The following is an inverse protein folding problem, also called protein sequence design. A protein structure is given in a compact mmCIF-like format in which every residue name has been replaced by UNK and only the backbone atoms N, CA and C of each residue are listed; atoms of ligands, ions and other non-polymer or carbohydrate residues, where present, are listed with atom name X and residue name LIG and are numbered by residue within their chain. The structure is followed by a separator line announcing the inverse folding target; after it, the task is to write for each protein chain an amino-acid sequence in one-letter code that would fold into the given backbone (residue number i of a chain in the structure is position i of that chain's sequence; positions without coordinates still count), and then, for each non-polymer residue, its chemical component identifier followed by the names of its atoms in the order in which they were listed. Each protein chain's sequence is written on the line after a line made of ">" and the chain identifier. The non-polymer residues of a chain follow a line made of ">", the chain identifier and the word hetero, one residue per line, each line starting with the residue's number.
data_IF_066425693869
#
_entry.id   IF_066425693869
#
_cell.length_a   1.000
_cell.length_b   1.000
_cell.length_c   1.000
_cell.angle_alpha   90.00
_cell.angle_beta   90.00
_cell.angle_gamma   90.00
#
_symmetry.space_group_name_H-M   'P 1'
#
loop_
_entity.id
_entity.type
_entity.pdbx_description
1 polymer ?
#
# COMPACT_ATOMS: atom_id res chain seq x y z
N UNK A 1 2.89 -1.71 -4.00
CA UNK A 1 4.09 -0.46 -3.83
C UNK A 1 3.31 0.60 -4.66
N UNK A 2 3.19 1.82 -3.92
CA UNK A 2 2.69 2.95 -4.56
C UNK A 2 4.24 3.76 -4.52
N UNK A 3 4.01 4.56 -5.94
CA UNK A 3 4.97 5.27 -6.63
C UNK A 3 4.81 6.47 -6.48
N UNK A 4 5.69 7.61 -6.04
CA UNK A 4 6.07 8.79 -6.54
C UNK A 4 5.25 9.37 -7.43
N UNK A 5 4.60 10.73 -7.40
CA UNK A 5 4.26 11.11 -8.97
C UNK A 5 5.44 11.24 -9.55
N UNK A 6 6.26 11.74 -9.69
CA UNK A 6 7.35 11.86 -10.48
C UNK A 6 7.61 10.56 -11.21
N UNK A 7 8.20 9.84 -10.43
CA UNK A 7 8.05 8.22 -10.66
C UNK A 7 6.85 7.76 -11.38
N UNK A 8 5.85 8.01 -10.99
CA UNK A 8 4.53 7.85 -11.72
C UNK A 8 4.62 7.97 -12.96
N UNK A 9 4.51 9.13 -13.32
CA UNK A 9 5.29 10.38 -14.68
C UNK A 9 6.16 9.88 -15.34
N UNK A 10 7.13 9.77 -14.90
CA UNK A 10 8.57 9.35 -15.60
C UNK A 10 8.33 8.10 -16.43
N UNK A 11 7.61 7.13 -15.88
CA UNK A 11 7.20 5.88 -16.67
C UNK A 11 5.96 5.88 -17.54
N UNK A 12 5.26 6.79 -17.36
CA UNK A 12 4.22 7.15 -18.37
C UNK A 12 4.43 7.68 -19.51
N UNK A 13 5.59 8.82 -19.22
CA UNK A 13 5.92 9.35 -20.27
C UNK A 13 7.22 8.09 -21.34
N UNK A 14 7.50 7.27 -20.72
CA UNK A 14 7.98 6.19 -21.59
C UNK A 14 6.96 5.30 -22.34
N UNK A 15 5.98 5.54 -22.30
CA UNK A 15 4.69 4.88 -22.81
C UNK A 15 3.79 5.71 -23.81
N UNK A 16 4.59 7.18 -23.62
CA UNK A 16 3.80 7.85 -24.50
C UNK A 16 2.08 9.04 -23.89
N UNK A 17 2.25 9.12 -22.39
CA UNK A 17 1.42 9.59 -21.89
C UNK A 17 2.00 10.73 -22.30
N UNK A 18 1.41 11.71 -22.21
CA UNK A 18 1.81 13.38 -21.84
C UNK A 18 1.14 13.99 -20.85
N UNK A 19 2.73 14.26 -20.09
CA UNK A 19 2.81 14.97 -18.60
C UNK A 19 3.28 16.45 -18.61
N UNK A 20 3.28 17.25 -17.81
CA UNK A 20 3.60 18.74 -17.61
C UNK A 20 5.06 18.59 -17.46
N UNK A 21 5.80 19.15 -18.30
CA UNK A 21 7.07 19.44 -18.53
C UNK A 21 7.60 19.80 -16.87
N UNK A 22 8.50 19.24 -16.21
CA UNK A 22 9.00 19.40 -15.22
C UNK A 22 10.65 19.00 -14.24
N UNK A 23 10.55 18.67 -13.12
CA UNK A 23 11.76 17.89 -12.45
C UNK A 23 11.70 17.76 -11.26
N UNK A 24 11.88 17.24 -10.21
CA UNK A 24 12.28 17.02 -8.79
C UNK A 24 13.32 17.86 -8.63
N UNK A 25 12.83 18.29 -7.59
CA UNK A 25 14.00 19.72 -6.37
C UNK A 25 14.10 18.94 -5.05
N UNK A 26 15.59 18.64 -4.70
CA UNK A 26 15.40 18.58 -3.12
C UNK A 26 15.85 19.53 -2.04
N UNK A 27 16.17 21.09 -2.85
CA UNK A 27 15.97 21.96 -2.56
C UNK A 27 15.87 23.38 -3.12
N UNK A 28 15.51 24.30 -2.57
CA UNK A 28 14.50 25.29 -3.16
C UNK A 28 15.32 26.19 -4.09
N UNK A 29 16.89 25.68 -4.36
CA UNK A 29 17.55 26.53 -5.75
C UNK A 29 17.42 25.67 -6.38
N UNK A 30 17.45 24.27 -6.42
CA UNK A 30 16.96 23.24 -7.67
C UNK A 30 16.06 23.54 -8.29
N UNK A 31 14.76 23.85 -7.08
CA UNK A 31 13.42 24.34 -7.50
C UNK A 31 13.11 25.61 -8.43
N UNK A 32 14.23 26.75 -8.11
CA UNK A 32 14.04 27.73 -9.02
C UNK A 32 14.39 27.43 -9.96
N UNK A 33 15.91 26.73 -10.38
CA UNK A 33 16.89 26.51 -11.68
C UNK A 33 15.36 25.68 -12.93
N UNK A 34 15.11 24.40 -12.00
CA UNK A 34 14.13 24.25 -13.03
C UNK A 34 13.21 24.97 -12.93
N UNK A 35 12.49 25.98 -12.87
CA UNK A 35 11.53 26.78 -13.29
C UNK A 35 12.04 27.29 -14.33
N UNK A 36 13.51 28.33 -13.92
CA UNK A 36 13.94 28.87 -15.13
C UNK A 36 13.66 27.82 -16.22
N UNK A 37 13.73 26.63 -16.06
CA UNK A 37 14.16 25.78 -17.84
C UNK A 37 13.41 25.67 -18.21
N UNK A 38 12.33 25.27 -17.38
CA UNK A 38 10.68 25.09 -17.96
C UNK A 38 9.92 26.25 -18.23
N UNK A 39 10.02 27.45 -17.84
CA UNK A 39 9.07 28.52 -17.66
C UNK A 39 7.82 29.02 -18.02
N UNK A 40 7.38 29.89 -18.12
CA UNK A 40 5.67 30.25 -17.48
C UNK A 40 5.35 29.93 -16.02
N UNK A 41 4.11 29.97 -16.01
CA UNK A 41 3.41 29.45 -14.65
C UNK A 41 3.91 27.98 -14.30
N UNK A 42 4.64 28.45 -12.63
CA UNK A 42 4.72 26.68 -12.16
C UNK A 42 4.05 26.29 -11.02
N UNK A 43 3.93 24.61 -11.07
CA UNK A 43 3.07 24.46 -9.69
C UNK A 43 3.84 23.65 -9.27
N UNK A 44 4.54 23.75 -7.82
CA UNK A 44 5.25 23.14 -6.67
C UNK A 44 4.15 21.91 -6.14
N UNK A 45 4.58 20.51 -5.95
CA UNK A 45 3.98 19.35 -5.90
C UNK A 45 4.72 18.63 -4.45
N UNK A 46 4.26 18.84 -3.17
CA UNK A 46 5.31 17.92 -2.61
C UNK A 46 5.18 16.64 -2.60
N UNK A 47 6.48 15.64 -2.79
CA UNK A 47 6.59 14.57 -2.59
C UNK A 47 6.54 13.43 -1.73
N UNK A 48 5.32 13.34 -1.08
CA UNK A 48 4.70 12.08 -0.20
C UNK A 48 3.69 10.87 -0.60
N UNK A 49 4.21 10.25 0.24
CA UNK A 49 2.92 8.93 -0.19
C UNK A 49 1.45 8.75 -0.07
N UNK A 50 1.14 10.01 1.14
CA UNK A 50 0.23 10.05 1.68
C UNK A 50 -0.79 11.12 0.40
N UNK A 51 -2.62 10.71 0.30
CA UNK A 51 -3.37 11.52 -0.22
C UNK A 51 -3.96 12.75 0.80
N UNK A 52 -4.47 13.78 -0.60
CA UNK A 52 -4.47 14.91 -0.41
C UNK A 52 -3.49 15.71 0.02
N UNK A 53 -2.86 16.01 -0.31
CA UNK A 53 -1.75 16.69 -0.41
C UNK A 53 -2.21 18.37 -0.76
N UNK A 54 -2.64 18.83 -1.60
CA UNK A 54 -3.23 19.88 -2.14
C UNK A 54 -4.17 20.38 -1.29
N UNK A 55 -5.18 19.78 -0.15
CA UNK A 55 -5.91 19.87 0.58
C UNK A 55 -5.15 20.61 1.80
N UNK A 56 -4.09 19.73 2.36
CA UNK A 56 -2.45 20.14 3.31
C UNK A 56 -1.83 21.36 3.10
N UNK A 57 -1.99 21.89 1.41
CA UNK A 57 -0.76 23.03 1.33
C UNK A 57 0.29 22.39 0.67
N UNK A 58 0.11 21.07 0.73
CA UNK A 58 1.44 20.81 -0.30
C UNK A 58 1.93 21.18 -1.82
N UNK A 59 0.22 21.79 -2.26
CA UNK A 59 0.45 21.97 -3.82
C UNK A 59 0.57 23.73 -3.85
N UNK A 60 1.58 24.37 -4.41
CA UNK A 60 1.41 25.79 -4.78
C UNK A 60 1.88 26.48 -6.02
N UNK A 61 1.46 27.39 -6.05
CA UNK A 61 2.05 27.85 -7.98
C UNK A 61 2.82 29.45 -7.74
N UNK A 62 3.30 29.73 -8.77
CA UNK A 62 4.04 30.46 -8.76
C UNK A 62 4.82 31.01 -10.11
N UNK A 63 4.57 31.91 -10.23
CA UNK A 63 4.38 33.12 -11.92
C UNK A 63 5.86 33.46 -11.97
N UNK A 64 6.86 33.24 -11.20
CA UNK A 64 8.14 33.60 -11.39
C UNK A 64 9.51 32.53 -10.55
N UNK A 65 11.00 32.17 -11.13
CA UNK A 65 12.11 31.75 -10.38
C UNK A 65 11.85 32.00 -8.73
N UNK A 66 11.85 33.10 -8.82
CA UNK A 66 12.38 33.40 -7.32
C UNK A 66 10.93 33.11 -6.04
N UNK A 67 9.57 33.06 -6.69
CA UNK A 67 8.58 32.61 -5.75
C UNK A 67 8.07 31.39 -5.66
N UNK A 68 8.63 30.53 -7.08
CA UNK A 68 9.13 28.97 -6.28
C UNK A 68 10.09 28.53 -5.83
N UNK A 69 11.12 29.19 -5.79
CA UNK A 69 12.10 29.02 -4.56
C UNK A 69 11.68 29.36 -3.04
N UNK A 70 10.48 30.63 -2.84
CA UNK A 70 10.01 30.72 -1.72
C UNK A 70 9.18 29.53 -1.03
N UNK A 71 8.38 29.22 -2.46
CA UNK A 71 7.16 28.49 -2.17
C UNK A 71 8.13 26.77 -1.87
N UNK A 72 8.68 26.44 -2.56
CA UNK A 72 9.62 25.44 -2.48
C UNK A 72 9.91 24.96 -0.56
N UNK A 73 10.71 25.90 -0.16
CA UNK A 73 10.95 26.37 1.02
C UNK A 73 9.89 26.28 1.78
N UNK A 74 8.68 26.84 1.91
CA UNK A 74 7.45 26.98 2.55
C UNK A 74 7.34 24.70 2.63
N UNK A 75 7.62 24.58 1.34
CA UNK A 75 6.72 22.82 1.25
C UNK A 75 7.67 21.93 1.95
N UNK A 76 9.35 22.05 1.40
CA UNK A 76 10.25 21.26 2.09
C UNK A 76 10.21 21.47 3.58
N UNK A 77 10.32 20.34 4.25
CA UNK A 77 10.22 20.44 5.53
C UNK A 77 8.80 19.92 6.00
N UNK A 78 7.81 20.40 5.22
CA UNK A 78 6.57 20.41 5.99
C UNK A 78 6.61 18.94 6.93
N UNK A 79 5.57 18.69 7.25
CA UNK A 79 4.94 17.24 7.59
C UNK A 79 3.26 17.51 6.94
N UNK A 80 3.10 16.66 6.55
CA UNK A 80 1.22 16.04 5.76
C UNK A 80 1.30 14.81 5.93
N UNK A 81 0.43 15.00 6.77
CA UNK A 81 -0.22 13.68 7.66
C UNK A 81 0.73 12.54 8.24
N UNK A 82 2.14 12.67 9.17
CA UNK A 82 2.80 12.32 9.55
C UNK A 82 3.98 12.53 8.48
N UNK A 83 3.66 12.31 7.76
CA UNK A 83 5.16 12.38 6.40
C UNK A 83 6.26 13.53 6.18
N UNK A 84 7.35 13.30 6.45
CA UNK A 84 8.01 14.65 6.38
C UNK A 84 8.60 14.91 4.67
N UNK A 85 7.91 16.00 3.96
CA UNK A 85 8.31 16.26 2.97
C UNK A 85 9.89 16.09 2.37
N UNK A 86 10.69 15.48 1.86
CA UNK A 86 12.14 15.19 1.62
C UNK A 86 12.40 15.95 -0.29
N UNK A 87 11.26 15.97 -0.92
CA UNK A 87 11.42 16.26 -2.36
C UNK A 87 10.23 16.97 -2.59
N UNK A 88 10.23 17.90 -3.47
CA UNK A 88 8.76 18.83 -4.52
C UNK A 88 9.04 18.43 -5.69
N UNK A 89 8.03 18.36 -6.66
CA UNK A 89 7.91 18.26 -8.10
C UNK A 89 7.41 19.69 -8.47
N UNK A 90 8.74 20.47 -9.53
CA UNK A 90 8.14 21.56 -10.21
C UNK A 90 7.75 21.16 -11.36
N UNK A 91 6.50 21.61 -11.75
CA UNK A 91 6.15 21.47 -13.16
C UNK A 91 5.39 22.62 -13.87
N UNK A 92 4.96 23.06 -15.12
CA UNK A 92 4.96 24.12 -15.91
C UNK A 92 3.27 23.64 -15.91
N UNK A 93 2.88 24.55 -15.76
CA UNK A 93 1.05 24.62 -15.23
C UNK A 93 0.36 24.55 -16.29
N UNK A 94 -0.26 23.64 -16.70
CA UNK A 94 -0.88 23.43 -17.79
C UNK A 94 -2.35 24.21 -17.95
N UNK A 95 -2.25 24.83 -19.30
CA UNK A 95 -4.06 25.79 -19.36
C UNK A 95 -4.63 24.89 -19.48
N UNK A 96 -5.99 24.42 -19.00
CA UNK A 96 -6.59 23.54 -18.90
C UNK A 96 -8.07 24.23 -19.35
N UNK A 97 -8.53 23.42 -20.56
CA UNK A 97 -9.65 23.35 -21.60
C UNK A 97 -10.88 23.09 -20.50
N UNK A 98 -10.79 21.58 -20.04
CA UNK A 98 -11.42 20.80 -19.32
C UNK A 98 -10.41 19.85 -18.66
N UNK A 99 -11.14 19.53 -17.22
CA UNK A 99 -10.63 18.56 -16.19
C UNK A 99 -11.23 17.32 -16.42
N UNK A 100 -10.87 16.26 -16.56
CA UNK A 100 -11.44 14.67 -16.18
C UNK A 100 -10.89 14.55 -15.75
N UNK A 101 -11.30 12.96 -14.97
CA UNK A 101 -10.83 12.22 -14.21
C UNK A 101 -10.71 10.75 -15.15
N UNK A 102 -9.30 10.07 -14.97
CA UNK A 102 -9.56 8.42 -15.35
C UNK A 102 -8.98 7.93 -14.79
N UNK A 103 -9.23 6.46 -14.30
CA UNK A 103 -8.19 5.68 -13.81
C UNK A 103 -8.81 4.34 -14.27
N UNK A 104 -7.23 3.13 -14.08
CA UNK A 104 -7.49 1.69 -14.64
C UNK A 104 -7.23 1.07 -12.67
N UNK A 105 -8.54 0.22 -12.60
CA UNK A 105 -8.47 -0.16 -11.42
C UNK A 105 -8.84 -1.86 -11.37
N UNK A 106 -7.69 -2.47 -10.50
CA UNK A 106 -8.31 -3.74 -9.90
C UNK A 106 -9.62 -4.16 -9.45
N UNK A 107 -10.86 -4.52 -9.63
CA UNK A 107 -11.86 -5.07 -9.83
C UNK A 107 -11.87 -6.52 -9.02
N UNK A 108 -11.65 -6.57 -7.83
CA UNK A 108 -11.33 -8.33 -7.58
C UNK A 108 -12.50 -8.61 -7.25
N UNK A 109 -13.65 -8.02 -6.91
CA UNK A 109 -15.09 -8.84 -6.59
C UNK A 109 -15.84 -9.39 -7.59
N UNK A 110 -15.17 -8.60 -9.30
CA UNK A 110 -15.68 -8.68 -10.52
C UNK A 110 -14.62 -9.49 -11.42
N UNK A 111 -13.26 -9.77 -10.34
CA UNK A 111 -11.95 -10.55 -11.44
C UNK A 111 -11.82 -10.31 -12.66
N UNK A 112 -12.03 -8.73 -12.59
CA UNK A 112 -11.62 -7.77 -14.25
C UNK A 112 -10.55 -6.56 -13.58
N UNK A 113 -10.10 -5.90 -14.79
CA UNK A 113 -10.06 -4.63 -14.49
C UNK A 113 -10.50 -3.82 -14.86
N UNK A 114 -10.92 -2.08 -14.47
CA UNK A 114 -12.31 -1.43 -14.94
C UNK A 114 -11.42 -0.15 -15.20
N UNK A 115 -12.14 0.17 -16.23
CA UNK A 115 -11.80 1.63 -16.25
C UNK A 115 -13.10 2.31 -15.99
N UNK A 116 -12.66 3.49 -15.25
CA UNK A 116 -13.41 4.83 -14.57
C UNK A 116 -13.20 6.04 -15.23
N UNK A 117 -14.36 6.71 -15.73
CA UNK A 117 -13.99 8.03 -16.40
C UNK A 117 -15.17 8.83 -15.82
N UNK A 118 -14.98 10.25 -15.94
CA UNK A 118 -15.52 11.34 -15.74
C UNK A 118 -15.05 12.57 -16.49
N UNK A 119 -16.35 13.35 -16.43
CA UNK A 119 -15.84 14.82 -17.29
C UNK A 119 -16.03 15.87 -15.96
N UNK A 120 -16.04 15.18 -15.24
CA UNK A 120 -15.40 16.52 -13.53
C UNK A 120 -14.35 15.41 -13.16
N UNK A 121 -13.15 16.23 -13.16
CA UNK A 121 -12.04 16.15 -12.75
C UNK A 121 -11.02 17.40 -11.85
N UNK A 122 -10.27 17.17 -11.01
CA UNK A 122 -10.03 18.06 -10.16
C UNK A 122 -10.49 18.06 -8.89
N UNK A 123 -11.09 17.14 -8.58
CA UNK A 123 -12.28 16.80 -7.55
C UNK A 123 -12.04 15.55 -7.04
N UNK A 124 -12.70 15.22 -5.85
CA UNK A 124 -12.60 14.11 -5.18
C UNK A 124 -13.85 13.18 -5.86
N UNK A 125 -13.19 12.02 -6.30
CA UNK A 125 -14.40 11.28 -7.09
C UNK A 125 -15.31 10.39 -6.53
N UNK A 126 -14.66 9.95 -5.45
CA UNK A 126 -15.38 9.38 -4.14
C UNK A 126 -16.95 10.17 -3.59
N UNK A 127 -16.45 11.43 -3.90
CA UNK A 127 -17.91 12.54 -3.95
C UNK A 127 -18.51 12.72 -4.75
N UNK A 128 -17.93 12.59 -5.84
CA UNK A 128 -18.47 12.58 -7.13
C UNK A 128 -19.67 11.23 -7.62
N UNK A 129 -19.30 9.84 -7.06
CA UNK A 129 -19.77 8.76 -7.07
C UNK A 129 -20.79 8.30 -6.36
N UNK A 130 -20.40 9.42 -4.77
CA UNK A 130 -21.40 9.25 -4.01
C UNK A 130 -22.72 10.15 -4.28
N UNK A 131 -22.71 11.60 -4.65
CA UNK A 131 -23.86 12.09 -4.82
C UNK A 131 -23.99 12.27 -6.64
N UNK A 132 -23.44 11.78 -7.39
CA UNK A 132 -23.95 11.89 -8.49
C UNK A 132 -23.49 10.91 -9.26
N UNK A 133 -23.86 9.50 -9.43
CA UNK A 133 -23.03 8.17 -9.35
C UNK A 133 -22.96 7.83 -10.98
N UNK A 134 -24.41 8.12 -12.31
CA UNK A 134 -24.30 8.71 -13.16
C UNK A 134 -23.11 9.76 -14.11
N UNK A 135 -22.40 10.52 -13.27
CA UNK A 135 -20.98 11.36 -13.97
C UNK A 135 -19.78 9.97 -13.63
N UNK A 136 -19.92 9.05 -13.01
CA UNK A 136 -18.67 8.10 -13.18
C UNK A 136 -18.80 7.39 -14.10
N UNK A 137 -18.48 6.97 -15.18
CA UNK A 137 -18.37 5.86 -16.05
C UNK A 137 -17.29 5.02 -15.88
N UNK A 138 -18.12 3.69 -15.46
CA UNK A 138 -17.48 2.26 -15.23
C UNK A 138 -17.79 1.28 -16.37
N UNK A 139 -16.32 1.28 -16.75
CA UNK A 139 -16.51 0.06 -18.29
C UNK A 139 -15.54 -0.87 -17.54
N UNK A 140 -16.08 -2.55 -17.40
CA UNK A 140 -15.54 -3.28 -17.43
C UNK A 140 -14.75 -4.24 -18.21
N UNK A 141 -13.69 -4.53 -18.34
CA UNK A 141 -12.49 -5.35 -18.97
C UNK A 141 -13.10 -6.33 -19.26
N UNK A 142 -12.89 -6.82 -20.36
CA UNK A 142 -12.73 -8.31 -20.41
C UNK A 142 -11.34 -8.99 -19.79
N UNK A 143 -11.43 -9.68 -18.96
CA UNK A 143 -10.03 -10.30 -18.73
C UNK A 143 -9.17 -10.82 -19.00
N UNK A 144 -9.74 -11.43 -20.82
CA UNK A 144 -8.97 -12.32 -21.49
C UNK A 144 -8.01 -11.59 -22.44
N UNK A 145 -8.99 -10.99 -22.87
CA UNK A 145 -8.99 -9.91 -24.20
C UNK A 145 -8.46 -8.52 -23.57
N UNK A 146 -8.65 -8.34 -22.56
CA UNK A 146 -8.15 -6.71 -22.02
C UNK A 146 -8.78 -5.45 -22.53
N UNK A 147 -8.48 -4.37 -22.91
CA UNK A 147 -9.52 -3.24 -23.62
C UNK A 147 -8.27 -3.44 -24.99
N UNK A 148 -9.80 -3.34 -25.42
CA UNK A 148 -9.77 -3.40 -26.92
C UNK A 148 -10.12 -1.97 -27.47
N UNK A 149 -9.38 -0.97 -28.83
CA UNK A 149 -9.57 -0.01 -29.22
C UNK A 149 -11.40 0.76 -29.52
N UNK A 150 -11.89 -0.31 -29.56
CA UNK A 150 -13.40 0.08 -29.25
C UNK A 150 -13.80 0.08 -28.33
N UNK A 151 -13.68 -1.00 -27.09
CA UNK A 151 -13.41 -0.36 -25.54
C UNK A 151 -13.39 1.55 -24.76
N UNK A 152 -12.54 2.00 -25.84
CA UNK A 152 -11.77 2.76 -25.29
C UNK A 152 -12.35 3.81 -26.38
N UNK A 153 -12.52 3.64 -27.25
CA UNK A 153 -13.45 4.81 -28.12
C UNK A 153 -14.76 4.82 -27.74
N UNK A 154 -15.65 3.80 -27.05
CA UNK A 154 -16.74 3.63 -26.62
C UNK A 154 -17.05 4.68 -24.96
N UNK A 155 -15.85 4.87 -24.34
CA UNK A 155 -15.57 5.22 -23.04
C UNK A 155 -15.49 7.13 -23.18
N UNK A 156 -14.85 7.44 -24.41
CA UNK A 156 -14.73 8.85 -25.14
C UNK A 156 -15.81 9.26 -25.66
N UNK A 157 -16.59 8.35 -26.15
CA UNK A 157 -17.79 9.13 -26.76
C UNK A 157 -19.18 9.33 -25.89
N UNK A 158 -19.27 8.17 -24.44
CA UNK A 158 -19.83 8.51 -23.59
C UNK A 158 -19.84 9.56 -22.93
N UNK A 159 -18.10 10.23 -22.75
CA UNK A 159 -17.76 11.21 -22.28
C UNK A 159 -18.23 12.53 -23.25
N UNK A 160 -18.53 12.47 -24.02
CA UNK A 160 -19.23 13.71 -25.75
C UNK A 160 -17.89 13.68 -26.36
N UNK A 161 -17.23 13.24 -26.40
CA UNK A 161 -16.00 12.97 -27.32
C UNK A 161 -16.51 12.44 -29.00
N UNK A 162 -15.79 13.47 -29.67
CA UNK A 162 -15.86 12.96 -31.34
C UNK A 162 -15.01 12.85 -31.86
N UNK A 163 -14.83 12.70 -33.07
CA UNK A 163 -13.97 12.99 -34.56
C UNK A 163 -12.61 12.68 -33.83
N UNK A 164 -11.32 13.71 -33.76
CA UNK A 164 -10.32 13.84 -33.03
C UNK A 164 -9.84 13.24 -32.00
N UNK A 165 -10.68 14.02 -31.11
CA UNK A 165 -10.76 14.32 -29.34
C UNK A 165 -10.99 12.71 -29.00
N UNK A 166 -12.36 12.38 -30.01
CA UNK A 166 -12.56 10.95 -29.39
C UNK A 166 -10.87 10.41 -29.27
N UNK A 167 -10.28 9.67 -30.73
CA UNK A 167 -9.45 9.28 -31.06
C UNK A 167 -8.40 9.58 -30.12
N UNK A 168 -8.09 11.02 -30.24
CA UNK A 168 -6.96 11.12 -28.63
C UNK A 168 -7.08 10.97 -27.76
N UNK A 169 -8.14 10.34 -26.82
CA UNK A 169 -8.47 10.54 -25.68
C UNK A 169 -8.76 8.94 -24.89
N UNK A 170 -9.01 8.06 -26.41
CA UNK A 170 -8.73 6.78 -26.93
C UNK A 170 -7.74 6.06 -26.39
N UNK A 171 -6.53 6.61 -27.18
CA UNK A 171 -4.99 6.50 -27.05
C UNK A 171 -4.61 6.61 -25.51
N UNK A 172 -4.70 8.22 -24.90
CA UNK A 172 -4.64 8.48 -23.77
C UNK A 172 -4.97 7.68 -22.71
N UNK A 173 -6.24 6.47 -22.70
CA UNK A 173 -7.33 5.70 -22.32
C UNK A 173 -6.08 4.81 -22.43
N UNK A 174 -5.74 3.94 -23.83
CA UNK A 174 -5.28 3.12 -24.22
C UNK A 174 -3.75 2.69 -23.54
N UNK A 175 -3.16 4.30 -23.18
CA UNK A 175 -1.73 4.43 -22.67
C UNK A 175 -1.86 3.75 -21.45
N UNK A 176 -2.78 4.19 -20.49
CA UNK A 176 -2.44 4.02 -19.18
C UNK A 176 -3.31 2.71 -18.65
N UNK A 177 -3.79 2.05 -19.49
CA UNK A 177 -4.14 0.65 -19.45
C UNK A 177 -2.81 -0.35 -19.84
N UNK A 178 -1.98 0.48 -21.00
CA UNK A 178 -0.66 -0.48 -20.97
C UNK A 178 0.62 -0.17 -20.01
N UNK A 179 -0.02 0.97 -19.37
CA UNK A 179 0.84 1.34 -17.82
C UNK A 179 0.23 0.33 -17.05
N UNK A 180 -0.88 0.20 -16.17
CA UNK A 180 -0.98 -0.92 -15.54
C UNK A 180 -0.99 -2.14 -16.03
N UNK A 181 -0.60 -2.95 -17.32
CA UNK A 181 -0.31 -3.93 -17.41
C UNK A 181 1.16 -3.86 -17.71
N UNK A 182 1.70 -3.52 -18.21
CA UNK A 182 3.74 -3.07 -17.97
C UNK A 182 4.24 -3.50 -16.68
N UNK A 183 3.39 -2.29 -15.71
CA UNK A 183 4.35 -2.36 -14.69
C UNK A 183 3.00 -3.34 -13.28
N UNK A 184 2.06 -4.25 -13.84
CA UNK A 184 1.78 -4.88 -12.80
C UNK A 184 1.07 -4.02 -11.68
N UNK A 185 0.34 -2.46 -12.36
CA UNK A 185 -0.37 -1.61 -11.37
C UNK A 185 -1.46 -2.50 -10.96
N UNK A 186 -1.70 -2.29 -9.86
CA UNK A 186 -3.34 -2.36 -9.13
C UNK A 186 -4.27 -1.29 -9.68
N UNK A 187 -3.52 -0.13 -9.57
CA UNK A 187 -4.47 1.48 -9.77
C UNK A 187 -3.20 1.99 -10.80
N UNK A 188 -4.30 2.37 -11.89
CA UNK A 188 -3.61 3.79 -12.52
C UNK A 188 -4.25 4.63 -12.52
N UNK A 189 -4.07 6.26 -12.13
CA UNK A 189 -5.07 6.88 -11.78
C UNK A 189 -4.76 8.59 -12.31
N UNK A 190 -5.44 9.09 -12.99
CA UNK A 190 -5.11 10.41 -13.51
C UNK A 190 -6.34 11.34 -13.23
N UNK A 191 -6.24 12.40 -11.85
CA UNK A 191 -6.99 13.32 -11.70
C UNK A 191 -6.31 14.98 -10.89
N UNK A 192 -6.19 15.45 -12.10
CA UNK A 192 -7.23 15.67 -13.06
C UNK A 192 -6.41 15.35 -14.30
N UNK A 193 -6.84 14.49 -15.03
CA UNK A 193 -6.83 14.59 -16.78
C UNK A 193 -7.05 16.37 -17.48
N UNK A 194 -5.77 16.89 -18.34
CA UNK A 194 -6.33 18.18 -18.68
C UNK A 194 -6.33 18.06 -19.94
N UNK A 195 -7.60 18.40 -20.64
CA UNK A 195 -7.73 18.45 -21.96
C UNK A 195 -7.07 20.16 -21.92
N UNK A 196 -6.45 20.15 -22.82
CA UNK A 196 -5.45 21.39 -23.52
C UNK A 196 -6.34 21.91 -24.67
N UNK A 197 -6.55 23.33 -25.02
CA UNK A 197 -6.52 24.11 -25.94
C UNK A 197 -6.52 23.76 -27.38
N UNK A 198 -5.12 23.10 -27.17
CA UNK A 198 -5.39 22.35 -28.79
C UNK A 198 -5.24 21.06 -28.79
N UNK A 199 -6.48 20.65 -27.69
CA UNK A 199 -7.31 19.14 -27.94
C UNK A 199 -5.91 17.68 -27.58
N UNK A 200 -5.17 18.05 -27.08
CA UNK A 200 -4.03 17.07 -25.90
C UNK A 200 -4.71 16.87 -24.82
N UNK A 201 -4.25 15.37 -24.20
CA UNK A 201 -4.75 15.10 -22.97
C UNK A 201 -3.75 14.93 -22.13
N UNK A 202 -3.10 15.21 -20.88
CA UNK A 202 -2.59 15.71 -20.17
C UNK A 202 -2.88 14.94 -18.72
N UNK A 203 -1.91 14.22 -18.49
CA UNK A 203 -2.18 13.31 -16.91
C UNK A 203 -1.08 14.72 -15.47
N UNK A 204 -2.06 15.82 -15.37
CA UNK A 204 -1.59 16.77 -14.48
C UNK A 204 -1.11 15.97 -13.18
N UNK A 205 -2.08 14.97 -12.48
CA UNK A 205 -1.32 14.25 -11.61
C UNK A 205 -1.99 12.99 -11.48
N UNK A 206 -0.91 12.03 -11.58
CA UNK A 206 -0.98 10.69 -11.84
C UNK A 206 -0.55 9.72 -10.55
N UNK A 207 -1.36 9.24 -10.13
CA UNK A 207 -0.97 8.03 -9.19
C UNK A 207 -0.79 6.81 -9.48
N UNK A 208 0.14 5.54 -9.36
CA UNK A 208 0.56 4.41 -9.96
C UNK A 208 0.75 3.67 -8.06
N UNK A 209 0.13 2.25 -7.98
CA UNK A 209 0.45 1.67 -7.23
C UNK A 209 0.70 0.17 -8.10
N UNK A 210 1.83 -0.30 -7.28
CA UNK A 210 2.13 -1.21 -8.14
C UNK A 210 1.94 -2.54 -7.31
N UNK A 211 1.63 -4.07 -7.88
CA UNK A 211 1.10 -5.35 -7.14
C UNK A 211 2.58 -5.19 -6.70
N UNK A 212 2.26 -5.38 -5.00
CA UNK A 212 3.58 -5.80 -4.44
C UNK A 212 4.50 -7.10 -4.25
N UNK A 213 3.37 -8.00 -4.72
CA UNK A 213 3.90 -9.58 -5.44
C UNK A 213 4.25 -9.72 -6.84
N UNK A 214 4.54 -8.61 -7.82
CA UNK A 214 5.24 -8.58 -8.83
C UNK A 214 6.38 -8.06 -9.01
N UNK A 215 6.73 -7.33 -7.60
CA UNK A 215 8.08 -6.40 -7.73
C UNK A 215 9.19 -7.58 -7.80
N UNK A 216 9.19 -8.92 -8.18
CA UNK A 216 10.50 -9.71 -8.46
C UNK A 216 11.09 -9.08 -10.17
N UNK A 217 9.64 -8.78 -10.69
CA UNK A 217 9.86 -8.55 -12.20
C UNK A 217 10.26 -6.87 -12.41
N UNK A 218 10.13 -6.26 -11.52
CA UNK A 218 10.15 -4.60 -11.40
C UNK A 218 11.68 -4.40 -10.88
N UNK A 219 12.76 -4.64 -11.08
CA UNK A 219 14.08 -4.31 -10.29
C UNK A 219 14.44 -3.36 -10.36
N UNK A 220 13.44 -1.94 -11.28
CA UNK A 220 13.91 -0.41 -10.63
C UNK A 220 13.52 0.02 -9.41
N UNK A 221 12.70 -1.59 -9.03
CA UNK A 221 11.51 -0.38 -7.82
C UNK A 221 11.87 -1.53 -6.79
N UNK A 222 12.88 -2.29 -6.68
CA UNK A 222 13.40 -3.58 -5.43
C UNK A 222 13.93 -1.93 -4.61
N UNK A 223 15.00 -1.49 -4.64
CA UNK A 223 15.79 -0.75 -3.96
C UNK A 223 14.71 0.61 -3.01
N UNK A 224 14.01 0.81 -3.97
CA UNK A 224 13.03 1.72 -3.26
C UNK A 224 12.22 0.91 -2.10
N UNK A 225 11.83 -0.56 -2.57
CA UNK A 225 10.63 -0.85 -1.10
C UNK A 225 11.69 -1.08 0.01
N UNK A 226 12.58 -1.18 -0.52
CA UNK A 226 13.79 -1.19 1.50
C UNK A 226 13.51 0.22 1.52
N UNK A 227 13.59 1.43 1.00
CA UNK A 227 13.40 2.92 1.86
C UNK A 227 11.70 3.23 1.84
N UNK A 228 11.13 2.65 1.78
CA UNK A 228 9.87 3.07 2.16
C UNK A 228 9.46 2.69 2.91
N UNK A 229 9.92 2.16 3.81
CA UNK A 229 10.22 1.79 5.53
C UNK A 229 9.44 2.85 6.31
N UNK A 230 8.77 4.32 5.83
CA UNK A 230 8.69 5.43 6.90
C UNK A 230 6.88 5.02 7.15
N UNK A 231 6.20 3.85 6.24
CA UNK A 231 4.59 3.89 7.41
C UNK A 231 5.10 2.41 7.59
N UNK A 232 5.92 1.53 7.60
CA UNK A 232 5.73 0.46 8.34
C UNK A 232 6.89 0.50 9.73
N UNK A 233 6.24 0.00 10.80
CA UNK A 233 6.91 0.26 11.89
C UNK A 233 8.15 -0.89 12.18
N UNK A 234 8.61 -0.34 13.04
CA UNK A 234 10.07 -1.01 13.22
C UNK A 234 9.72 -2.62 13.65
N UNK A 235 8.76 -2.92 14.51
CA UNK A 235 8.61 -4.47 14.54
C UNK A 235 8.03 -5.15 12.60
N UNK A 236 7.23 -4.51 12.09
CA UNK A 236 6.83 -4.81 11.06
C UNK A 236 7.87 -4.63 9.97
N UNK A 237 9.05 -3.73 9.97
CA UNK A 237 10.27 -4.32 9.01
C UNK A 237 10.90 -5.18 9.65
N UNK A 238 11.27 -5.10 10.62
CA UNK A 238 11.89 -6.64 11.53
C UNK A 238 11.22 -7.92 11.08
N UNK A 239 10.00 -8.27 10.61
CA UNK A 239 9.04 -9.21 10.80
C UNK A 239 9.40 -9.81 9.47
N UNK A 240 9.28 -8.69 7.85
CA UNK A 240 9.27 -8.64 6.77
C UNK A 240 11.03 -8.99 6.22
N UNK A 241 11.80 -8.71 6.67
CA UNK A 241 13.54 -8.84 6.85
C UNK A 241 13.74 -9.73 6.71
N UNK A 242 12.38 -10.91 7.78
CA UNK A 242 13.05 -12.78 8.15
C UNK A 242 11.88 -13.01 7.94
N UNK A 243 11.01 -12.48 6.51
CA UNK A 243 10.25 -13.51 5.71
C UNK A 243 8.79 -13.71 6.48
N UNK A 244 7.95 -13.05 7.71
CA UNK A 244 6.82 -13.21 8.35
C UNK A 244 6.05 -12.22 7.61
N UNK A 245 4.69 -12.51 7.45
CA UNK A 245 3.79 -11.30 7.48
C UNK A 245 3.39 -11.14 8.91
N UNK A 246 3.62 -9.59 8.89
CA UNK A 246 3.33 -8.92 10.47
C UNK A 246 2.74 -8.03 10.09
N UNK A 247 2.26 -7.84 11.20
CA UNK A 247 0.57 -5.90 10.68
C UNK A 247 0.57 -5.63 12.47
N UNK A 248 0.97 -4.64 12.41
CA UNK A 248 1.06 -3.88 14.00
C UNK A 248 -0.49 -3.36 14.26
N UNK A 249 -1.39 -3.63 15.49
CA UNK A 249 -2.19 -2.96 15.56
C UNK A 249 -1.99 -2.80 17.20
N UNK A 250 -3.18 -1.59 18.24
CA UNK A 250 -3.41 -1.07 19.12
C UNK A 250 -4.12 -1.77 19.98
N UNK A 251 -3.58 -3.01 19.85
CA UNK A 251 -3.30 -3.80 21.29
C UNK A 251 -2.64 -4.17 22.32
N UNK A 252 -2.78 -5.50 23.20
CA UNK A 252 -2.26 -5.52 23.77
C UNK A 252 -1.72 -7.14 24.41
N UNK A 253 -2.29 -7.81 23.52
CA UNK A 253 -2.56 -9.75 23.13
C UNK A 253 -1.84 -9.70 21.68
N UNK A 254 0.16 -10.27 21.77
CA UNK A 254 0.51 -10.57 20.49
C UNK A 254 -0.21 -11.81 19.78
N UNK A 255 -0.51 -12.08 18.37
CA UNK A 255 -0.91 -13.24 17.94
C UNK A 255 0.25 -14.03 17.26
N UNK A 256 0.48 -15.39 17.40
CA UNK A 256 1.13 -15.77 16.11
C UNK A 256 0.42 -17.24 15.89
N UNK A 257 0.47 -17.28 14.43
CA UNK A 257 -0.34 -18.25 13.92
C UNK A 257 0.24 -18.97 12.73
N UNK A 258 -0.10 -20.28 12.02
CA UNK A 258 0.15 -20.50 10.91
C UNK A 258 -1.16 -20.58 9.97
N UNK A 259 -1.05 -19.64 9.17
CA UNK A 259 -1.97 -19.18 7.66
C UNK A 259 -2.86 -18.34 8.44
N UNK A 260 -2.91 -17.30 7.30
CA UNK A 260 -3.78 -15.97 7.73
C UNK A 260 -5.21 -16.39 8.06
N UNK A 261 -5.89 -17.19 7.51
CA UNK A 261 -7.25 -17.75 8.16
C UNK A 261 -7.37 -17.72 9.53
N UNK A 262 -6.79 -18.70 10.54
CA UNK A 262 -6.35 -19.29 11.46
C UNK A 262 -5.90 -17.71 12.62
N UNK A 263 -4.94 -17.24 11.75
CA UNK A 263 -4.67 -15.81 12.38
C UNK A 263 -5.69 -14.76 12.69
N UNK A 264 -6.02 -14.67 11.50
CA UNK A 264 -8.34 -13.71 11.52
C UNK A 264 -9.17 -14.43 13.00
N UNK A 265 -9.18 -15.88 12.73
CA UNK A 265 -10.12 -16.47 13.45
C UNK A 265 -9.58 -15.73 15.04
N UNK A 266 -8.23 -15.87 15.30
CA UNK A 266 -7.61 -15.94 16.57
C UNK A 266 -7.74 -14.46 17.26
N UNK A 267 -7.37 -13.67 16.12
CA UNK A 267 -7.92 -12.21 16.48
C UNK A 267 -9.44 -12.17 16.69
N UNK A 268 -10.48 -12.33 16.04
CA UNK A 268 -11.94 -12.48 16.14
C UNK A 268 -11.79 -13.35 17.74
N UNK A 269 -11.74 -14.17 17.83
CA UNK A 269 -11.79 -14.92 18.97
C UNK A 269 -11.33 -13.82 20.40
N UNK A 270 -10.42 -13.52 20.25
CA UNK A 270 -9.64 -12.94 21.44
C UNK A 270 -10.51 -11.35 21.39
N UNK A 271 -10.82 -10.80 20.35
CA UNK A 271 -11.59 -9.71 20.57
C UNK A 271 -13.49 -10.37 21.35
N UNK A 272 -13.77 -11.16 20.77
CA UNK A 272 -14.94 -12.37 21.40
C UNK A 272 -15.19 -11.81 22.49
N UNK A 273 -14.15 -12.42 23.18
CA UNK A 273 -13.67 -12.25 24.91
C UNK A 273 -13.07 -11.25 25.52
N UNK A 274 -13.19 -9.75 25.11
CA UNK A 274 -12.92 -8.74 25.06
C UNK A 274 -11.50 -8.46 25.37
N UNK A 275 -10.63 -9.03 24.85
CA UNK A 275 -9.02 -9.02 24.50
C UNK A 275 -9.19 -7.74 23.71
N UNK A 276 -7.84 -7.15 22.95
CA UNK A 276 -7.27 -6.47 22.38
C UNK A 276 -6.04 -6.99 21.69
N UNK A 277 -6.03 -7.33 20.09
CA UNK A 277 -4.52 -8.15 19.81
C UNK A 277 -3.84 -7.03 19.32
N UNK A 278 -2.72 -7.35 19.65
CA UNK A 278 -1.68 -6.36 19.51
C UNK A 278 -1.28 -6.46 18.37
N UNK A 279 -1.21 -7.29 17.19
CA UNK A 279 -0.61 -8.11 16.14
C UNK A 279 -1.48 -9.13 15.39
N UNK A 280 -1.23 -8.88 13.79
CA UNK A 280 -1.56 -9.95 13.03
C UNK A 280 -0.11 -10.76 12.93
N UNK A 281 0.22 -11.78 12.82
CA UNK A 281 1.29 -12.48 12.69
C UNK A 281 1.43 -14.06 12.19
N UNK A 282 1.21 -13.94 11.21
CA UNK A 282 1.48 -15.62 10.25
C UNK A 282 2.57 -16.02 10.37
N UNK A 283 3.29 -17.46 10.35
CA UNK A 283 4.58 -17.60 10.32
C UNK A 283 4.66 -18.91 8.78
N UNK A 284 3.08 -19.19 8.31
CA UNK A 284 3.22 -19.64 7.14
C UNK A 284 2.66 -20.89 7.22
N UNK A 285 2.34 -21.85 6.20
CA UNK A 285 1.64 -23.07 6.65
C UNK A 285 3.32 -23.71 6.13
N UNK A 286 4.09 -23.71 6.17
CA UNK A 286 5.46 -24.58 6.22
C UNK A 286 6.65 -24.09 7.19
N UNK A 287 5.91 -23.46 8.36
CA UNK A 287 6.97 -22.83 9.67
C UNK A 287 7.72 -23.56 10.17
N UNK A 288 9.34 -23.52 10.30
CA UNK A 288 10.38 -24.31 10.77
C UNK A 288 10.39 -23.82 12.37
N UNK A 289 11.55 -24.09 13.01
CA UNK A 289 11.75 -24.04 14.36
C UNK A 289 12.30 -22.28 14.58
N UNK A 290 13.12 -21.85 13.18
CA UNK A 290 13.57 -20.52 13.16
C UNK A 290 12.16 -19.76 13.24
N UNK A 291 11.39 -19.69 12.16
CA UNK A 291 10.20 -18.68 11.75
C UNK A 291 9.24 -18.40 13.83
N UNK A 292 9.21 -19.79 13.93
CA UNK A 292 8.60 -19.52 15.45
C UNK A 292 9.51 -18.57 15.97
N UNK A 293 10.38 -19.01 16.52
CA UNK A 293 11.78 -17.90 16.94
C UNK A 293 11.55 -16.65 16.84
N UNK A 294 11.45 -16.50 15.80
CA UNK A 294 11.82 -15.08 15.05
C UNK A 294 10.82 -14.61 15.58
N UNK A 295 9.02 -14.53 15.06
CA UNK A 295 8.08 -14.29 15.08
C UNK A 295 8.02 -13.95 17.03
N UNK A 296 8.06 -14.93 17.82
CA UNK A 296 8.06 -14.95 19.06
C UNK A 296 8.69 -13.46 20.11
N UNK A 297 10.23 -13.84 19.39
CA UNK A 297 11.53 -12.53 19.62
C UNK A 297 10.83 -11.41 19.38
N UNK A 298 10.31 -10.89 18.16
CA UNK A 298 9.70 -9.81 18.06
C UNK A 298 8.55 -9.29 18.69
N UNK A 299 7.42 -10.17 19.11
CA UNK A 299 6.36 -10.17 19.83
C UNK A 299 6.58 -10.27 21.49
N UNK A 300 7.79 -10.50 21.79
CA UNK A 300 7.78 -10.77 22.92
C UNK A 300 9.38 -9.13 23.15
N UNK A 301 9.52 -8.76 22.34
CA UNK A 301 10.25 -7.37 22.64
C UNK A 301 9.16 -6.22 22.15
N UNK A 302 7.90 -6.45 22.00
CA UNK A 302 7.12 -5.46 21.57
C UNK A 302 6.57 -4.59 23.32
N UNK A 303 6.83 -3.54 23.04
CA UNK A 303 6.87 -2.98 24.66
C UNK A 303 5.32 -2.87 25.08
N UNK A 304 4.38 -2.83 23.99
CA UNK A 304 2.73 -2.83 24.65
C UNK A 304 1.81 -4.22 24.66
N UNK A 305 2.67 -5.00 23.83
CA UNK A 305 2.59 -6.46 24.59
C UNK A 305 2.82 -6.89 25.86
N UNK A 306 1.30 -7.24 26.32
CA UNK A 306 1.34 -7.94 27.70
C UNK A 306 0.76 -9.31 27.97
N UNK A 307 0.85 -10.28 27.09
CA UNK A 307 0.53 -11.61 27.05
C UNK A 307 0.95 -11.71 25.35
N UNK A 308 1.44 -12.79 25.32
CA UNK A 308 1.33 -13.96 23.78
C UNK A 308 0.72 -15.35 23.84
N UNK A 309 -0.16 -15.11 22.84
CA UNK A 309 -1.27 -16.00 22.50
C UNK A 309 -0.52 -16.81 21.04
N UNK A 310 0.16 -17.81 21.01
CA UNK A 310 0.44 -19.18 20.20
C UNK A 310 -0.70 -19.93 19.70
N UNK A 311 -1.02 -19.87 18.09
CA UNK A 311 -2.24 -20.83 18.12
C UNK A 311 -1.67 -21.84 16.49
N UNK A 312 -1.42 -22.92 16.78
CA UNK A 312 -1.17 -23.71 15.52
C UNK A 312 -2.32 -24.58 15.31
N UNK A 313 -2.29 -24.79 14.19
CA UNK A 313 -3.26 -25.99 13.54
C UNK A 313 -2.12 -26.47 12.59
N UNK A 314 -1.52 -27.51 13.22
CA UNK A 314 0.12 -28.14 12.03
C UNK A 314 -0.73 -29.25 10.75
N UNK A 315 -0.96 -28.94 9.91
CA UNK A 315 -0.98 -29.83 8.62
C UNK A 315 1.02 -30.03 8.65
N UNK A 316 0.71 -29.30 7.37
CA UNK A 316 2.42 -28.86 6.43
C UNK A 316 3.12 -28.80 7.74
N UNK A 317 3.18 -27.77 8.43
CA UNK A 317 3.85 -27.43 9.60
C UNK A 317 3.78 -29.05 10.69
N UNK A 318 5.05 -28.54 11.62
CA UNK A 318 5.41 -29.86 12.40
C UNK A 318 4.84 -28.93 13.76
N UNK A 319 4.42 -29.92 14.69
CA UNK A 319 4.24 -29.45 16.01
C UNK A 319 5.46 -29.22 17.04
N UNK A 320 6.43 -30.20 16.62
CA UNK A 320 7.47 -30.64 17.04
C UNK A 320 8.62 -29.54 16.80
N UNK A 321 8.68 -28.73 15.29
CA UNK A 321 9.22 -28.13 15.42
C UNK A 321 9.23 -26.22 16.27
N UNK A 322 7.63 -25.90 15.67
CA UNK A 322 7.01 -25.57 16.70
C UNK A 322 7.19 -25.12 18.23
N UNK A 323 7.39 -26.44 18.85
CA UNK A 323 7.49 -26.88 20.13
C UNK A 323 9.35 -26.30 20.32
N UNK A 324 10.03 -26.75 19.57
CA UNK A 324 11.92 -26.06 19.32
C UNK A 324 11.88 -24.79 19.32
N UNK A 325 11.42 -24.27 18.47
CA UNK A 325 11.53 -22.74 18.48
C UNK A 325 10.87 -21.87 19.47
N UNK A 326 9.96 -22.20 19.91
CA UNK A 326 9.32 -21.71 21.38
C UNK A 326 10.73 -21.96 22.73
N UNK A 327 10.89 -23.34 22.55
CA UNK A 327 12.09 -23.83 23.55
C UNK A 327 13.27 -22.75 23.96
N UNK A 328 13.92 -22.70 22.18
CA UNK A 328 14.84 -22.24 21.90
C UNK A 328 14.81 -20.42 22.36
N UNK A 329 13.69 -20.08 21.99
CA UNK A 329 13.64 -18.53 22.39
C UNK A 329 13.57 -18.52 24.25
N UNK A 330 12.71 -19.91 24.70
CA UNK A 330 13.03 -19.81 26.03
C UNK A 330 14.36 -19.61 26.81
N UNK A 331 14.79 -20.88 26.32
CA UNK A 331 16.37 -21.00 26.61
C UNK A 331 17.43 -19.53 26.43
N UNK A 332 16.96 -18.76 25.31
CA UNK A 332 18.10 -17.79 25.00
C UNK A 332 17.63 -16.49 25.51
N UNK A 333 16.79 -15.92 25.81
CA UNK A 333 16.17 -14.60 26.31
C UNK A 333 15.16 -14.80 27.35
N UNK A 334 14.90 -15.95 27.58
CA UNK A 334 13.69 -15.90 29.11
C UNK A 334 12.40 -15.39 28.19
N UNK A 335 11.27 -16.06 28.40
CA UNK A 335 10.04 -15.66 28.51
C UNK A 335 9.68 -14.37 29.21
N UNK A 336 9.76 -12.95 28.88
CA UNK A 336 9.52 -12.07 29.51
C UNK A 336 7.91 -11.68 29.62
N UNK A 337 6.70 -12.59 28.94
CA UNK A 337 5.24 -12.17 28.95
C UNK A 337 4.87 -13.56 29.08
N UNK A 338 3.57 -13.51 29.90
CA UNK A 338 2.72 -14.42 29.97
C UNK A 338 2.70 -15.59 28.46
N UNK A 339 2.99 -16.42 28.11
CA UNK A 339 2.68 -16.99 26.58
C UNK A 339 1.57 -18.53 27.49
N UNK A 340 0.41 -18.18 26.30
CA UNK A 340 -0.74 -19.38 25.82
C UNK A 340 0.01 -19.85 24.60
N UNK A 341 -0.12 -21.42 24.57
CA UNK A 341 0.08 -22.28 23.24
C UNK A 341 -1.31 -22.98 23.16
N UNK A 342 -1.63 -22.89 22.19
CA UNK A 342 -2.46 -24.19 21.38
C UNK A 342 -1.87 -24.57 20.71
N UNK A 343 -1.46 -25.82 20.01
CA UNK A 343 -1.05 -26.55 19.17
C UNK A 343 -1.75 -27.64 19.09
N UNK A 344 -2.31 -28.64 17.82
CA UNK A 344 -2.96 -29.43 17.53
C UNK A 344 -2.64 -29.60 16.28
N UNK A 345 -2.29 -31.12 15.92
CA UNK A 345 -2.13 -31.77 14.70
C UNK A 345 -0.74 -32.64 14.24
N UNK A 346 0.26 -32.56 13.01
CA UNK A 346 0.84 -33.19 12.53
C UNK A 346 2.00 -32.90 14.02
N UNK A 347 2.71 -34.76 14.34
CA UNK A 347 3.76 -34.58 15.48
C UNK A 347 3.09 -33.94 17.00
N UNK A 348 1.74 -33.84 17.18
CA UNK A 348 1.56 -33.12 18.42
C UNK A 348 1.96 -33.85 19.66
N UNK A 349 1.70 -34.90 19.92
CA UNK A 349 2.64 -35.48 21.15
C UNK A 349 4.00 -35.38 21.41
N UNK A 350 5.29 -35.39 20.48
CA UNK A 350 6.21 -34.91 20.25
C UNK A 350 6.67 -33.40 21.13
N UNK A 351 5.83 -32.86 20.13
CA UNK A 351 5.55 -31.01 20.07
C UNK A 351 5.52 -30.57 21.80
N UNK A 352 4.23 -31.77 22.31
CA UNK A 352 3.84 -31.69 24.01
C UNK A 352 4.89 -31.85 24.70
N UNK A 353 5.53 -33.24 24.29
CA UNK A 353 6.79 -33.26 25.22
C UNK A 353 7.95 -32.30 25.63
N UNK A 354 8.16 -31.76 24.16
CA UNK A 354 9.02 -31.11 23.75
C UNK A 354 8.72 -29.32 24.81
N UNK A 355 7.34 -28.96 24.87
CA UNK A 355 6.81 -28.19 25.57
C UNK A 355 7.68 -28.56 27.23
N UNK A 356 6.95 -29.75 27.53
CA UNK A 356 6.62 -29.82 28.96
C UNK A 356 7.50 -30.13 29.61
N UNK A 357 8.93 -30.46 29.14
CA UNK A 357 10.17 -30.87 29.30
C UNK A 357 11.12 -29.18 29.83
N UNK A 358 10.40 -28.21 28.83
CA UNK A 358 10.83 -26.71 29.31
C UNK A 358 9.96 -26.03 30.02
N UNK A 359 8.94 -26.87 30.88
CA UNK A 359 8.02 -26.49 31.54
C UNK A 359 6.57 -25.70 30.99
N UNK A 360 6.21 -26.00 29.58
CA UNK A 360 5.50 -24.76 28.73
C UNK A 360 3.95 -26.07 28.38
N UNK A 361 3.16 -25.86 28.60
CA UNK A 361 2.16 -26.15 28.37
C UNK A 361 1.61 -26.31 27.51
N UNK A 362 1.08 -26.97 26.46
CA UNK A 362 0.17 -26.25 24.89
C UNK A 362 -1.34 -26.90 25.31
N UNK A 363 -2.56 -26.78 24.73
CA UNK A 363 -3.53 -26.85 25.23
C UNK A 363 -4.42 -27.03 23.71
N UNK A 364 -5.40 -27.85 23.69
CA UNK A 364 -6.40 -28.51 22.86
C UNK A 364 -6.94 -27.42 21.66
N UNK A 365 -7.72 -26.98 22.60
CA UNK A 365 -9.30 -26.46 22.16
C UNK A 365 -8.33 -24.66 21.96
N UNK A 366 -8.91 -24.22 21.36
CA UNK A 366 -8.97 -22.74 20.32
C UNK A 366 -9.61 -21.28 21.93
N UNK A 367 -10.73 -21.94 21.97
CA UNK A 367 -11.46 -20.69 22.46
C UNK A 367 -10.97 -20.78 24.11
N UNK A 368 -10.55 -22.48 24.72
CA UNK A 368 -9.96 -21.87 26.39
C UNK A 368 -8.53 -21.22 26.31
N UNK A 369 -7.83 -21.39 25.13
CA UNK A 369 -6.72 -20.67 25.26
C UNK A 369 -6.83 -19.24 25.01
N UNK A 370 -7.42 -18.71 24.11
CA UNK A 370 -8.04 -17.61 23.97
C UNK A 370 -8.78 -16.99 25.07
N UNK A 371 -9.37 -17.30 25.89
CA UNK A 371 -9.71 -16.86 27.31
C UNK A 371 -8.94 -16.65 27.92
N UNK A 372 -7.95 -18.03 27.86
CA UNK A 372 -6.88 -17.65 28.81
C UNK A 372 -6.00 -16.49 28.72
N UNK A 373 -5.81 -16.33 27.83
CA UNK A 373 -4.62 -15.58 26.90
C UNK A 373 -5.35 -13.79 27.01
N UNK A 374 -6.65 -13.81 27.23
CA UNK A 374 -7.35 -12.56 27.37
C UNK A 374 -7.26 -11.92 29.14
N UNK A 375 -7.35 -13.31 29.78
CA UNK A 375 -7.10 -13.40 31.59
C UNK A 375 -6.01 -12.99 32.02
N UNK A 376 -4.88 -12.81 31.25
CA UNK A 376 -3.07 -13.21 31.41
C UNK A 376 -2.75 -11.27 31.22
N UNK A 377 -4.09 -10.70 30.55
CA UNK A 377 -3.71 -9.25 30.53
C UNK A 377 -4.50 -8.40 31.05
N UNK A 378 -5.63 -8.87 31.81
CA UNK A 378 -6.45 -8.40 32.51
C UNK A 378 -5.69 -8.59 34.27
N UNK A 379 -5.02 -8.95 34.69
CA UNK A 379 -4.39 -9.50 36.06
C UNK A 379 -3.14 -8.76 35.84
#
# INVERSE_FOLDING_TARGET
>A
MKLFEYEAKSIAQNLGINTPRGAVASTSDEARDIHKRIGGEAVIKAQVMVAGRGKAGGIKFASKPDETWARANEILGMTIKGEKVKKVLIEQKATAKKELFASIVLDRANRCQTVLASDQGGVDIEDVARQTPEKVLRHRLDPVFGMRSYDARLIALKLGYHGMQQSTFSDFLSNLYRLSLIYDAELVESNPVIETQDGRFVAADLRVIVDDNSLFRHPEFQERSKEISGEVTALESKARDNGLAFVELDGDIGIIGNGAGLVMATLDLVKQYGGKPANFCDVGGGANAEHVATALQIIQGAEKVRAVFVNILAGITRCDEVAKGIVDVKKVMGLKKPLVIRMVGTNQEEGRRILQSAGLTAMDKMDEAARLAVSKVAA
#
